data_IF_481666537481
#
_entry.id   IF_481666537481
#
_cell.length_a   1.000
_cell.length_b   1.000
_cell.length_c   1.000
_cell.angle_alpha   90.00
_cell.angle_beta   90.00
_cell.angle_gamma   90.00
#
_symmetry.space_group_name_H-M   'P 1'
#
loop_
_entity.id
_entity.type
_entity.pdbx_description
1 polymer ?
#
# COMPACT_ATOMS: atom_id res chain seq x y z
N UNK A 1 15.78 21.56 -8.30
CA UNK A 1 16.55 20.16 -7.89
C UNK A 1 18.02 20.51 -7.52
N UNK A 2 18.67 19.68 -6.19
CA UNK A 2 20.37 20.00 -5.79
C UNK A 2 21.27 19.75 -7.06
N UNK A 3 21.89 20.47 -7.86
CA UNK A 3 22.29 20.18 -9.05
C UNK A 3 23.57 18.97 -8.80
N UNK A 4 23.44 18.66 -7.69
CA UNK A 4 24.82 17.91 -6.92
C UNK A 4 24.41 15.99 -7.03
N UNK A 5 22.93 16.00 -7.09
CA UNK A 5 22.51 14.79 -6.63
C UNK A 5 21.94 14.55 -7.96
N UNK A 6 22.35 14.92 -9.62
CA UNK A 6 21.37 14.14 -10.17
C UNK A 6 22.44 12.98 -11.28
N UNK A 7 24.06 13.11 -10.29
CA UNK A 7 25.18 12.00 -10.73
C UNK A 7 24.68 10.87 -9.89
N UNK A 8 24.10 10.95 -8.99
CA UNK A 8 24.22 9.86 -7.98
C UNK A 8 22.62 9.27 -7.40
N UNK A 9 21.38 9.85 -8.36
CA UNK A 9 20.26 9.36 -8.05
C UNK A 9 19.14 8.95 -9.36
N UNK A 10 18.87 7.94 -9.90
CA UNK A 10 18.62 7.36 -11.00
C UNK A 10 17.08 7.00 -11.13
N UNK A 11 16.32 7.12 -11.27
CA UNK A 11 14.56 6.44 -11.48
C UNK A 11 14.87 4.99 -11.91
N UNK A 12 13.74 4.48 -11.34
CA UNK A 12 13.44 2.96 -11.48
C UNK A 12 12.64 2.86 -13.23
N UNK A 13 13.13 2.43 -13.92
CA UNK A 13 11.96 2.34 -15.32
C UNK A 13 11.99 0.42 -15.13
N UNK A 14 10.81 0.32 -15.61
CA UNK A 14 10.09 -1.32 -15.65
C UNK A 14 9.38 -1.35 -16.95
N UNK A 15 9.75 -2.26 -18.12
CA UNK A 15 8.85 -2.12 -19.46
C UNK A 15 8.62 -0.43 -20.10
N UNK A 16 9.78 0.03 -19.54
CA UNK A 16 9.41 1.50 -20.09
C UNK A 16 8.63 2.30 -19.03
N UNK A 17 8.62 1.91 -17.93
CA UNK A 17 7.56 2.47 -17.45
C UNK A 17 7.93 3.34 -16.43
N UNK A 18 8.32 4.25 -16.10
CA UNK A 18 8.83 5.35 -14.50
C UNK A 18 7.63 5.25 -13.48
N UNK A 19 6.32 5.68 -13.99
CA UNK A 19 4.94 5.50 -13.26
C UNK A 19 4.54 4.21 -12.54
N UNK A 20 5.00 3.49 -11.42
CA UNK A 20 4.48 2.62 -10.99
C UNK A 20 3.02 2.50 -10.12
N UNK A 21 1.94 3.11 -10.78
CA UNK A 21 0.36 3.39 -10.30
C UNK A 21 0.17 2.18 -9.97
N UNK A 22 -0.31 2.43 -8.29
CA UNK A 22 -0.98 1.42 -7.40
C UNK A 22 -2.57 2.08 -7.07
N UNK A 23 -3.34 0.75 -7.00
CA UNK A 23 -4.62 0.77 -5.82
C UNK A 23 -4.14 0.59 -4.58
N UNK A 24 -5.07 1.13 -3.46
CA UNK A 24 -4.91 0.31 -2.47
C UNK A 24 -6.25 0.48 -1.85
N UNK A 25 -6.51 -0.46 -1.10
CA UNK A 25 -7.84 -0.50 -0.26
C UNK A 25 -7.11 -0.71 1.21
N UNK A 26 -7.64 -0.19 2.01
CA UNK A 26 -7.26 -1.18 3.45
C UNK A 26 -8.54 -1.60 4.35
N UNK A 27 -8.22 -2.64 4.87
CA UNK A 27 -9.31 -3.72 5.22
C UNK A 27 -9.26 -3.03 7.10
N UNK A 28 -10.46 -2.84 7.21
CA UNK A 28 -10.37 -2.64 8.86
C UNK A 28 -11.65 -3.79 9.23
N UNK A 29 -11.95 -3.25 11.35
CA UNK A 29 -12.70 -3.71 11.44
C UNK A 29 -14.03 -2.89 11.82
N UNK A 30 -15.52 -3.51 11.64
CA UNK A 30 -16.51 -2.61 12.07
C UNK A 30 -16.21 -1.50 12.81
N UNK A 31 -15.30 -2.00 14.00
CA UNK A 31 -15.32 -0.52 15.05
C UNK A 31 -13.99 0.09 14.86
N UNK A 32 -13.36 0.06 13.38
CA UNK A 32 -12.17 0.65 13.12
C UNK A 32 -11.00 0.58 14.03
N UNK A 33 -10.70 -0.49 14.47
CA UNK A 33 -9.81 -1.17 15.44
C UNK A 33 -7.98 -0.84 14.97
N UNK A 34 -7.92 -0.81 13.53
CA UNK A 34 -6.86 -0.82 13.34
C UNK A 34 -6.35 0.88 13.03
N UNK A 35 -7.62 1.48 12.47
CA UNK A 35 -7.35 2.88 12.52
C UNK A 35 -7.40 3.29 13.70
N UNK A 36 -7.31 3.49 14.61
CA UNK A 36 -7.85 3.80 16.16
C UNK A 36 -6.27 3.40 16.61
N UNK A 37 -6.02 1.54 16.65
CA UNK A 37 -3.98 1.70 16.83
C UNK A 37 -3.42 2.59 16.26
N UNK A 38 -3.53 2.65 14.71
CA UNK A 38 -2.59 3.40 14.31
C UNK A 38 -2.55 4.89 14.70
N UNK A 39 -3.89 5.25 14.94
CA UNK A 39 -3.95 7.10 15.66
C UNK A 39 -3.52 6.97 16.91
N UNK A 40 -3.41 6.68 17.46
CA UNK A 40 -2.59 6.30 19.07
C UNK A 40 -1.40 5.47 19.27
N UNK A 41 -0.36 5.45 18.23
CA UNK A 41 0.73 4.80 18.20
C UNK A 41 1.10 3.91 18.86
N UNK A 42 -0.35 2.94 18.67
CA UNK A 42 -0.08 1.89 19.73
C UNK A 42 1.06 0.74 19.11
N UNK A 43 1.84 0.13 20.27
CA UNK A 43 3.22 -0.56 20.27
C UNK A 43 2.84 -2.15 18.72
N UNK A 44 1.65 -2.60 19.06
CA UNK A 44 1.41 -3.42 18.58
C UNK A 44 0.06 -3.39 17.60
N UNK A 45 0.20 -3.13 16.39
CA UNK A 45 -0.91 -2.73 15.50
C UNK A 45 -0.55 -3.25 13.92
N UNK A 46 -1.64 -3.30 13.47
CA UNK A 46 -1.85 -4.21 12.17
C UNK A 46 -2.23 -3.12 11.23
N UNK A 47 -1.81 -3.47 10.10
CA UNK A 47 -2.49 -2.57 8.70
C UNK A 47 -2.43 -3.89 7.50
N UNK A 48 -3.93 -3.85 7.02
CA UNK A 48 -3.94 -4.61 6.10
C UNK A 48 -4.86 -4.32 4.86
N UNK A 49 -3.98 -4.68 4.03
CA UNK A 49 -4.37 -4.38 2.72
C UNK A 49 -4.51 -4.97 1.54
N UNK A 50 -5.27 -4.83 0.22
CA UNK A 50 -5.25 -5.19 -0.76
C UNK A 50 -4.68 -4.21 -1.49
N UNK A 51 -3.61 -4.46 -2.16
CA UNK A 51 -2.74 -3.38 -3.50
C UNK A 51 -2.42 -4.02 -4.27
N UNK A 52 -3.30 -3.42 -5.58
CA UNK A 52 -3.16 -3.54 -7.09
C UNK A 52 -2.15 -2.99 -8.14
N UNK A 53 -1.24 -3.86 -8.17
CA UNK A 53 -0.23 -2.68 -9.76
C UNK A 53 -0.96 -2.63 -10.82
N UNK A 54 -0.97 -1.52 -10.96
CA UNK A 54 -2.45 -1.01 -12.33
C UNK A 54 -1.77 -1.44 -13.58
N UNK A 55 -0.36 -1.17 -13.83
CA UNK A 55 0.65 -1.64 -14.98
C UNK A 55 0.67 -3.32 -15.47
N UNK A 56 0.65 -4.06 -13.87
CA UNK A 56 0.71 -5.22 -14.04
C UNK A 56 -0.56 -6.37 -14.13
N UNK A 57 -1.22 -5.66 -13.52
CA UNK A 57 -2.70 -6.17 -13.24
C UNK A 57 -2.36 -7.42 -11.74
N UNK A 58 -1.35 -6.99 -11.04
CA UNK A 58 -0.91 -7.89 -10.37
C UNK A 58 -1.43 -7.64 -8.94
N UNK A 59 -2.45 -8.24 -8.29
CA UNK A 59 -3.05 -7.88 -6.84
C UNK A 59 -2.48 -8.86 -5.86
N UNK A 60 -2.37 -8.16 -4.29
CA UNK A 60 -1.66 -8.87 -3.45
C UNK A 60 -2.52 -8.38 -2.05
N UNK A 61 -2.90 -9.45 -1.27
CA UNK A 61 -3.08 -9.53 0.25
C UNK A 61 -1.78 -9.20 0.80
N UNK A 62 -1.71 -7.83 1.48
CA UNK A 62 -0.80 -7.75 2.40
C UNK A 62 -0.84 -7.03 3.62
N UNK A 63 -0.62 -8.21 4.59
CA UNK A 63 -0.52 -7.61 6.47
C UNK A 63 0.85 -7.15 6.58
N UNK A 64 0.86 -5.56 7.45
CA UNK A 64 1.86 -5.34 8.37
C UNK A 64 1.59 -5.33 9.23
N UNK A 65 2.06 -6.09 10.69
CA UNK A 65 2.28 -5.84 11.90
C UNK A 65 3.82 -5.34 12.52
N UNK A 66 3.31 -3.99 12.96
CA UNK A 66 4.78 -3.64 14.29
C UNK A 66 4.54 -3.90 15.25
N UNK A 67 5.28 -4.47 15.86
CA UNK A 67 5.65 -4.47 17.00
C UNK A 67 7.30 -4.25 17.80
N UNK A 68 6.78 -3.81 19.01
CA UNK A 68 8.24 -3.72 19.61
C UNK A 68 9.36 -2.30 18.75
N UNK A 69 8.93 -1.86 17.73
CA UNK A 69 9.42 -0.86 16.83
C UNK A 69 10.01 -1.41 15.27
N UNK A 70 9.38 -3.25 15.30
CA UNK A 70 10.11 -3.92 13.95
C UNK A 70 8.42 -4.18 13.55
N UNK A 71 8.74 -4.19 11.91
CA UNK A 71 7.47 -4.40 11.24
C UNK A 71 8.10 -5.58 10.61
N UNK A 72 7.24 -6.60 10.94
CA UNK A 72 7.09 -7.83 9.99
C UNK A 72 5.80 -7.90 8.56
N UNK A 73 6.11 -7.91 7.84
CA UNK A 73 5.27 -7.86 6.30
C UNK A 73 5.18 -9.00 5.60
N UNK A 74 3.81 -9.80 5.47
CA UNK A 74 4.13 -10.67 4.99
C UNK A 74 2.40 -10.29 3.65
N UNK A 75 2.79 -11.00 2.52
CA UNK A 75 2.09 -10.70 1.48
C UNK A 75 1.24 -12.39 0.60
N UNK A 76 0.41 -12.40 0.18
CA UNK A 76 -0.01 -13.42 -0.87
C UNK A 76 -0.43 -12.94 -1.97
N UNK A 77 -0.51 -13.70 -3.19
CA UNK A 77 -1.33 -13.14 -4.37
C UNK A 77 -2.42 -12.87 -4.29
N UNK A 78 -3.10 -12.02 -4.89
CA UNK A 78 -4.86 -12.65 -4.48
C UNK A 78 -5.09 -12.25 -5.90
N UNK A 79 -6.35 -12.96 -6.71
CA UNK A 79 -7.44 -13.10 -7.62
C UNK A 79 -8.43 -11.87 -7.70
N UNK A 80 -8.18 -11.06 -6.50
CA UNK A 80 -9.16 -10.03 -6.62
C UNK A 80 -8.72 -8.70 -6.83
N UNK A 81 -9.30 -8.77 -8.30
CA UNK A 81 -9.40 -7.50 -8.50
C UNK A 81 -10.67 -6.45 -8.09
N UNK A 82 -9.92 -5.83 -6.72
CA UNK A 82 -10.84 -5.18 -5.72
C UNK A 82 -11.11 -3.50 -7.11
N UNK A 83 -12.38 -4.06 -8.02
CA UNK A 83 -12.74 -3.46 -8.58
C UNK A 83 -13.48 -2.44 -8.09
N UNK A 84 -13.04 -1.04 -8.06
CA UNK A 84 -13.63 0.38 -7.62
C UNK A 84 -14.87 -0.25 -7.22
N UNK A 85 -15.39 0.00 -5.59
CA UNK A 85 -16.80 0.26 -5.37
C UNK A 85 -16.82 1.71 -6.26
N UNK A 86 -18.36 1.95 -6.79
CA UNK A 86 -18.94 3.14 -7.46
C UNK A 86 -18.76 4.29 -6.54
N UNK A 87 -18.42 4.30 -5.37
CA UNK A 87 -19.43 5.08 -4.49
C UNK A 87 -17.36 5.85 -4.02
N UNK A 88 -16.57 4.89 -4.44
CA UNK A 88 -15.30 5.09 -4.07
C UNK A 88 -14.47 6.10 -5.00
N UNK A 89 -14.73 6.37 -6.84
CA UNK A 89 -14.65 7.04 -7.31
C UNK A 89 -15.41 8.11 -7.39
N UNK A 90 -16.29 8.71 -7.07
CA UNK A 90 -17.02 10.14 -6.58
C UNK A 90 -16.55 10.88 -5.90
N UNK A 91 -15.32 10.57 -4.73
CA UNK A 91 -14.50 11.53 -3.96
C UNK A 91 -12.99 11.85 -5.03
N UNK A 92 -13.50 12.37 -6.04
CA UNK A 92 -12.18 13.36 -6.85
C UNK A 92 -12.94 14.17 -6.88
#
# INVERSE_FOLDING_TARGET
MLPSLVRDYFILEIDGNRIASYHTAYLDTPDKTYYKHHHQGRNKRHKVRFRTYIESCLSFLEVKLKEKGKTNKKRITSTQNNSLDEAQKLFK
#
